data_IF_406934963308
#
_entry.id   IF_406934963308
#
_cell.length_a   1.000
_cell.length_b   1.000
_cell.length_c   1.000
_cell.angle_alpha   90.00
_cell.angle_beta   90.00
_cell.angle_gamma   90.00
#
_symmetry.space_group_name_H-M   'P 1'
#
loop_
_entity.id
_entity.type
_entity.pdbx_description
1 polymer ?
#
# COMPACT_ATOMS: atom_id res chain seq x y z
N UNK A 1 19.60 -7.76 37.17
CA UNK A 1 18.11 -7.71 37.56
C UNK A 1 18.14 -5.92 37.55
N UNK A 2 17.79 -5.35 36.65
CA UNK A 2 17.44 -3.92 36.61
C UNK A 2 16.36 -4.19 35.50
N UNK A 3 15.03 -4.79 35.39
CA UNK A 3 14.22 -4.58 34.77
C UNK A 3 13.25 -3.25 34.44
N UNK A 4 13.58 -2.82 33.51
CA UNK A 4 12.87 -1.49 33.58
C UNK A 4 11.88 -1.44 32.28
N UNK A 5 10.68 -2.31 32.37
CA UNK A 5 9.12 -2.22 31.60
C UNK A 5 9.01 -0.53 31.87
N UNK A 6 9.05 0.17 30.44
CA UNK A 6 8.42 1.41 30.54
C UNK A 6 7.37 0.83 28.85
N UNK A 7 6.07 0.49 29.28
CA UNK A 7 5.08 0.82 28.67
C UNK A 7 4.32 1.78 28.66
N UNK A 8 4.48 2.75 27.99
CA UNK A 8 3.22 3.95 27.94
C UNK A 8 3.44 4.51 26.35
N UNK A 9 2.74 4.61 25.34
CA UNK A 9 2.18 5.66 24.69
C UNK A 9 2.89 6.29 23.29
N UNK A 10 3.38 5.16 22.23
CA UNK A 10 2.96 5.55 20.96
C UNK A 10 3.57 4.58 20.27
N UNK A 11 2.99 3.50 20.30
CA UNK A 11 3.16 2.44 19.25
C UNK A 11 3.00 2.70 17.43
N UNK A 12 4.32 3.30 17.29
CA UNK A 12 4.15 4.02 15.86
C UNK A 12 4.26 2.64 15.05
N UNK A 13 3.45 2.35 14.72
CA UNK A 13 3.76 0.72 13.51
C UNK A 13 4.80 1.47 12.43
N UNK A 14 6.34 0.60 12.36
CA UNK A 14 6.96 1.25 11.56
C UNK A 14 5.99 0.33 10.02
N UNK A 15 6.90 1.41 8.82
CA UNK A 15 6.25 0.47 7.49
C UNK A 15 6.58 -0.81 7.57
N UNK A 16 5.86 -2.21 7.42
CA UNK A 16 6.05 -3.16 7.45
C UNK A 16 4.70 -3.86 6.55
N UNK A 17 4.69 -4.78 6.24
CA UNK A 17 3.25 -5.77 6.09
C UNK A 17 2.46 -6.20 7.06
N UNK A 18 1.59 -5.85 6.13
CA UNK A 18 0.01 -5.70 6.77
C UNK A 18 -1.04 -6.74 5.57
N UNK A 19 -1.62 -7.16 6.12
CA UNK A 19 -2.51 -8.00 5.81
C UNK A 19 -4.28 -7.17 5.42
N UNK A 20 -4.90 -6.99 4.46
CA UNK A 20 -5.88 -6.33 3.82
C UNK A 20 -6.91 -6.72 2.91
N UNK A 21 -7.86 -6.24 3.32
CA UNK A 21 -9.04 -6.80 2.36
C UNK A 21 -9.36 -5.54 1.16
N UNK A 22 -9.17 -6.07 -0.26
CA UNK A 22 -9.23 -5.47 -1.53
C UNK A 22 -10.63 -6.05 -2.22
N UNK A 23 -11.39 -4.79 -2.94
CA UNK A 23 -12.47 -4.85 -3.36
C UNK A 23 -11.94 -5.07 -4.99
N UNK A 24 -12.29 -6.16 -5.59
CA UNK A 24 -11.96 -6.73 -7.07
C UNK A 24 -13.21 -6.07 -8.08
N UNK A 25 -12.84 -5.37 -8.58
CA UNK A 25 -13.94 -5.16 -9.93
C UNK A 25 -13.03 -5.21 -10.97
N UNK A 26 -14.21 -5.59 -12.11
CA UNK A 26 -13.69 -5.47 -13.53
C UNK A 26 -14.86 -4.75 -14.50
N UNK A 27 -14.80 -3.94 -15.54
CA UNK A 27 -15.94 -3.84 -16.61
C UNK A 27 -16.20 -4.68 -17.05
N UNK A 28 -17.54 -4.50 -17.42
CA UNK A 28 -18.32 -5.94 -18.02
C UNK A 28 -18.21 -7.22 -17.07
N UNK A 29 -18.03 -7.53 -15.93
CA UNK A 29 -18.21 -8.47 -15.14
C UNK A 29 -19.16 -7.84 -14.10
N UNK A 30 -20.23 -8.64 -13.24
CA UNK A 30 -21.58 -7.97 -12.61
C UNK A 30 -21.46 -7.80 -11.58
N UNK A 31 -20.24 -7.89 -10.77
CA UNK A 31 -19.67 -8.38 -9.29
C UNK A 31 -18.70 -8.02 -8.56
N UNK A 32 -17.79 -7.41 -7.99
CA UNK A 32 -17.02 -7.02 -7.02
C UNK A 32 -16.63 -8.22 -6.20
N UNK A 33 -15.70 -8.49 -6.12
CA UNK A 33 -15.26 -9.77 -5.40
C UNK A 33 -14.25 -9.43 -3.99
N UNK A 34 -14.03 -9.44 -2.87
CA UNK A 34 -12.91 -9.28 -1.79
C UNK A 34 -12.00 -10.24 -1.76
N UNK A 35 -11.43 -9.96 -1.51
CA UNK A 35 -9.82 -10.77 -1.24
C UNK A 35 -9.13 -10.30 -0.31
N UNK A 36 -8.59 -11.00 0.40
CA UNK A 36 -7.37 -11.18 1.28
C UNK A 36 -6.09 -11.44 0.47
N UNK A 37 -5.19 -10.00 0.99
CA UNK A 37 -3.73 -9.77 0.12
C UNK A 37 -3.09 -8.79 1.13
N UNK A 38 -1.38 -9.27 0.88
CA UNK A 38 -0.81 -8.42 1.76
C UNK A 38 -0.48 -7.00 0.91
N UNK A 39 -0.41 -5.33 1.61
CA UNK A 39 0.38 -4.60 1.55
C UNK A 39 1.41 -4.05 2.44
N UNK A 40 1.55 -2.60 1.87
CA UNK A 40 2.09 -2.27 3.19
C UNK A 40 1.19 -0.89 3.74
N UNK A 41 2.00 -0.79 4.89
CA UNK A 41 1.51 0.06 6.17
C UNK A 41 2.30 0.47 7.22
N UNK A 42 1.75 1.66 7.86
CA UNK A 42 2.55 1.79 8.74
C UNK A 42 3.81 3.30 8.43
N UNK A 43 4.18 3.94 9.07
CA UNK A 43 4.84 5.24 9.08
C UNK A 43 6.11 5.30 8.80
N UNK A 44 6.45 6.55 8.42
CA UNK A 44 7.65 6.81 7.84
C UNK A 44 9.10 7.97 8.72
N UNK A 45 10.49 7.83 8.83
CA UNK A 45 10.78 9.25 9.22
C UNK A 45 10.69 10.08 7.60
N UNK A 46 10.23 11.13 7.92
CA UNK A 46 9.81 12.33 7.50
C UNK A 46 10.65 13.78 7.93
N UNK A 47 11.26 14.53 7.26
CA UNK A 47 11.87 15.54 7.80
C UNK A 47 11.87 16.79 6.78
N UNK A 48 11.44 17.98 7.64
CA UNK A 48 11.29 19.22 6.80
C UNK A 48 12.40 20.37 6.86
N UNK A 49 12.90 20.90 5.85
CA UNK A 49 14.17 21.89 6.16
C UNK A 49 13.35 22.85 6.54
N UNK A 50 14.49 23.76 7.69
CA UNK A 50 13.98 24.73 8.65
C UNK A 50 14.30 26.05 7.63
N UNK A 51 15.15 26.04 6.68
CA UNK A 51 15.57 27.14 5.40
C UNK A 51 14.49 26.56 4.58
N UNK A 52 13.35 27.13 3.64
CA UNK A 52 13.11 26.72 2.13
C UNK A 52 13.74 27.26 1.30
N UNK A 53 15.32 26.96 0.96
CA UNK A 53 15.48 26.79 -0.28
C UNK A 53 15.00 26.34 -1.26
N UNK A 54 14.99 27.47 -2.31
CA UNK A 54 14.57 26.48 -3.68
C UNK A 54 15.65 25.65 -4.69
N UNK A 55 17.23 25.09 -3.80
CA UNK A 55 17.97 24.43 -4.50
C UNK A 55 17.95 23.10 -3.60
N UNK A 56 17.07 22.93 -2.25
CA UNK A 56 17.03 22.06 -1.56
C UNK A 56 15.88 20.67 -2.35
N UNK A 57 16.61 19.80 -2.70
CA UNK A 57 16.06 18.28 -3.48
C UNK A 57 15.93 17.38 -2.05
N UNK A 58 14.95 18.00 -1.16
CA UNK A 58 14.38 16.86 -0.68
C UNK A 58 13.73 16.06 -0.42
N UNK A 59 14.09 15.06 -0.68
CA UNK A 59 12.77 13.83 -0.72
C UNK A 59 12.28 12.92 0.19
N UNK A 60 10.64 13.53 0.47
CA UNK A 60 10.02 13.01 1.15
C UNK A 60 9.72 11.02 0.77
N UNK A 61 10.05 10.06 1.90
CA UNK A 61 9.86 8.53 1.98
C UNK A 61 8.76 8.54 2.64
N UNK A 62 8.02 7.55 2.21
CA UNK A 62 6.45 6.77 2.00
C UNK A 62 6.80 5.26 2.31
N UNK A 63 5.57 4.33 3.14
CA UNK A 63 5.74 3.13 3.29
C UNK A 63 5.18 2.65 1.90
N UNK A 64 5.99 2.19 0.87
CA UNK A 64 5.86 1.57 -0.11
C UNK A 64 6.02 -0.13 -0.42
N UNK A 65 6.31 -0.35 -0.97
CA UNK A 65 6.74 -1.81 -1.63
C UNK A 65 8.32 -1.45 -1.85
N UNK A 66 8.63 -2.59 -1.71
CA UNK A 66 10.46 -2.59 -1.98
C UNK A 66 9.99 -3.94 -2.63
N UNK A 67 9.46 -4.97 -2.58
CA UNK A 67 9.16 -6.62 -3.35
C UNK A 67 7.74 -6.64 -3.53
N UNK A 68 7.47 -6.89 -4.91
CA UNK A 68 5.97 -7.08 -5.29
C UNK A 68 5.92 -8.45 -5.96
N UNK A 69 4.87 -9.52 -5.99
CA UNK A 69 4.60 -10.17 -6.73
C UNK A 69 3.17 -9.71 -7.59
N UNK A 70 2.79 -10.66 -8.73
CA UNK A 70 1.19 -10.16 -8.93
C UNK A 70 0.78 -11.84 -9.03
N UNK A 71 -0.76 -11.79 -8.69
CA UNK A 71 -1.53 -12.28 -8.38
C UNK A 71 -2.84 -12.31 -9.30
N UNK A 72 -3.40 -13.52 -10.09
CA UNK A 72 -4.80 -13.40 -11.41
C UNK A 72 -5.31 -14.35 -10.52
N UNK A 73 -6.49 -13.41 -10.41
CA UNK A 73 -8.04 -14.65 -9.91
C UNK A 73 -9.22 -14.47 -11.40
N UNK A 74 -10.15 -15.49 -11.01
CA UNK A 74 -11.37 -15.04 -12.09
C UNK A 74 -12.23 -14.80 -11.26
N UNK A 75 -13.00 -13.89 -11.54
CA UNK A 75 -13.83 -13.44 -11.21
C UNK A 75 -14.96 -14.41 -12.16
N UNK A 76 -16.51 -14.19 -10.97
CA UNK A 76 -17.22 -14.74 -11.24
C UNK A 76 -18.16 -13.87 -12.05
N UNK A 77 -19.38 -14.39 -12.66
CA UNK A 77 -20.58 -13.88 -13.36
C UNK A 77 -20.44 -13.08 -14.86
N UNK A 78 -19.02 -13.19 -15.20
CA UNK A 78 -18.58 -12.34 -16.84
C UNK A 78 -19.69 -12.91 -17.39
N UNK A 79 -19.73 -11.96 -18.66
CA UNK A 79 -20.39 -12.64 -19.64
C UNK A 79 -19.09 -13.50 -20.67
N UNK A 80 -19.63 -14.42 -21.36
CA UNK A 80 -19.17 -15.52 -22.09
C UNK A 80 -17.53 -14.22 -23.16
N UNK A 81 -18.31 -13.25 -23.29
CA UNK A 81 -17.36 -12.35 -24.48
C UNK A 81 -16.53 -11.56 -23.36
N UNK A 82 -16.21 -11.37 -22.24
CA UNK A 82 -15.54 -10.57 -21.53
C UNK A 82 -14.09 -11.69 -20.94
N UNK A 83 -13.29 -11.33 -20.83
CA UNK A 83 -12.16 -12.18 -20.08
C UNK A 83 -12.27 -12.22 -18.29
N UNK A 84 -12.37 -13.06 -17.59
CA UNK A 84 -12.55 -13.21 -16.59
C UNK A 84 -11.30 -12.64 -15.46
N UNK A 85 -10.32 -12.81 -15.96
CA UNK A 85 -9.73 -12.46 -15.38
C UNK A 85 -8.92 -11.20 -15.29
N UNK A 86 -8.59 -11.36 -13.24
CA UNK A 86 -7.82 -10.16 -13.23
C UNK A 86 -6.61 -10.68 -12.29
N UNK A 87 -5.67 -9.39 -12.44
CA UNK A 87 -4.04 -9.41 -11.59
C UNK A 87 -4.09 -8.10 -10.98
N UNK A 88 -3.81 -8.76 -9.26
CA UNK A 88 -3.83 -7.77 -8.41
C UNK A 88 -2.20 -7.86 -7.83
N UNK A 89 -1.22 -6.76 -7.48
CA UNK A 89 -0.41 -6.50 -6.77
C UNK A 89 -0.40 -6.99 -5.19
N UNK A 90 0.43 -8.14 -4.89
CA UNK A 90 0.96 -8.64 -3.56
C UNK A 90 2.23 -8.14 -2.92
N UNK A 91 2.22 -7.46 -1.81
CA UNK A 91 3.65 -7.17 -1.36
C UNK A 91 4.31 -8.16 -0.35
N UNK A 92 5.31 -8.43 -1.44
CA UNK A 92 6.44 -9.60 -0.09
C UNK A 92 7.19 -8.69 0.44
N UNK A 93 7.92 -7.53 0.57
CA UNK A 93 8.52 -6.79 1.81
C UNK A 93 8.10 -5.07 1.28
N UNK A 94 8.09 -4.34 2.25
CA UNK A 94 7.87 -2.82 2.30
C UNK A 94 9.09 -2.48 3.02
N UNK A 95 9.33 -1.18 2.70
CA UNK A 95 10.46 0.04 2.47
C UNK A 95 10.13 1.25 3.09
N UNK A 96 10.83 1.70 3.61
CA UNK A 96 10.33 3.34 3.78
C UNK A 96 11.28 4.16 2.52
N UNK A 97 10.67 4.51 1.00
CA UNK A 97 11.15 4.55 0.23
C UNK A 97 10.47 5.83 -0.41
N UNK A 98 11.22 6.59 -2.03
CA UNK A 98 10.75 7.22 -2.68
C UNK A 98 9.14 6.74 -3.41
N UNK A 99 8.11 7.57 -3.42
CA UNK A 99 6.79 7.12 -4.18
C UNK A 99 6.93 6.75 -5.59
N UNK A 100 7.10 5.78 -6.53
CA UNK A 100 7.16 5.63 -7.69
C UNK A 100 5.74 5.97 -8.41
N UNK A 101 6.36 7.34 -8.93
CA UNK A 101 4.99 7.60 -9.65
C UNK A 101 4.88 7.29 -11.02
N UNK A 102 5.13 5.87 -11.54
CA UNK A 102 5.09 5.45 -12.83
C UNK A 102 4.19 4.30 -12.60
N UNK A 103 3.93 3.42 -11.38
CA UNK A 103 2.84 2.74 -11.34
C UNK A 103 1.93 3.25 -9.68
N UNK A 104 2.19 3.57 -8.79
CA UNK A 104 1.54 4.50 -7.38
C UNK A 104 1.18 5.41 -7.52
N UNK A 105 -0.27 5.95 -7.17
CA UNK A 105 -0.54 7.30 -6.79
C UNK A 105 -0.15 7.65 -5.92
N UNK A 106 0.76 9.19 -6.08
CA UNK A 106 1.54 9.65 -4.86
C UNK A 106 0.56 10.71 -4.62
N UNK A 107 0.25 10.95 -3.35
CA UNK A 107 -1.10 11.81 -3.29
C UNK A 107 -1.47 11.47 -1.41
N UNK A 108 -2.43 11.91 -0.87
CA UNK A 108 -2.90 12.18 0.48
C UNK A 108 -4.05 11.23 -0.71
N UNK A 109 -4.46 10.05 0.87
CA UNK A 109 -5.36 8.86 0.60
C UNK A 109 -6.74 9.84 0.08
N UNK A 110 -7.14 9.39 -1.22
CA UNK A 110 -8.58 9.92 -1.73
C UNK A 110 -9.43 8.44 -1.21
N UNK A 111 -9.04 7.25 -1.69
CA UNK A 111 -10.15 6.06 -1.32
C UNK A 111 -9.44 5.24 -0.37
N UNK A 112 -10.53 4.71 -0.08
CA UNK A 112 -9.85 2.90 0.94
C UNK A 112 -9.64 2.09 0.30
N UNK A 113 -8.99 1.03 0.47
CA UNK A 113 -9.09 -0.20 -0.37
C UNK A 113 -10.00 -0.92 -0.49
N UNK A 114 -11.51 -0.99 -0.15
CA UNK A 114 -12.47 -1.08 -0.48
C UNK A 114 -13.74 -0.31 -0.02
N UNK A 115 -13.39 1.09 -0.52
CA UNK A 115 -14.41 1.87 -0.45
C UNK A 115 -14.79 2.17 -1.79
#
# INVERSE_FOLDING_TARGET
FVLLCWEAGQCHASCALENITIGIEKDGCGNCVSVNTTSCAGRCLTQADVYKSSISLYTQLVCTFKEISYVTVQLPNCPEHVDPFYTYPVALSCECGQCATDYTDCGTLTLGPSD
#
